data_IF_595362857078
#
_entry.id   IF_595362857078
#
_cell.length_a   1.000
_cell.length_b   1.000
_cell.length_c   1.000
_cell.angle_alpha   90.00
_cell.angle_beta   90.00
_cell.angle_gamma   90.00
#
_symmetry.space_group_name_H-M   'P 1'
#
loop_
_entity.id
_entity.type
_entity.pdbx_description
1 polymer ?
#
# COMPACT_ATOMS: atom_id res chain seq x y z
N UNK A 1 18.14 1.62 -14.51
CA UNK A 1 17.16 2.22 -15.65
C UNK A 1 16.68 0.96 -16.39
N UNK A 2 16.71 -0.43 -15.86
CA UNK A 2 15.71 -1.03 -16.39
C UNK A 2 14.24 -0.87 -16.01
N UNK A 3 14.15 -1.13 -14.55
CA UNK A 3 12.83 -0.25 -14.16
C UNK A 3 11.68 0.94 -13.98
N UNK A 4 12.62 1.47 -15.28
CA UNK A 4 12.01 2.65 -15.41
C UNK A 4 11.13 2.55 -16.74
N UNK A 5 11.26 1.36 -17.29
CA UNK A 5 10.69 0.63 -18.04
C UNK A 5 9.24 0.83 -18.23
N UNK A 6 8.40 0.87 -18.54
CA UNK A 6 7.06 0.84 -18.48
C UNK A 6 6.21 -0.71 -18.29
N UNK A 7 6.56 -1.35 -18.83
CA UNK A 7 6.46 -2.87 -18.93
C UNK A 7 7.16 -3.13 -17.18
N UNK A 8 8.14 -2.71 -16.97
CA UNK A 8 8.61 -2.82 -15.78
C UNK A 8 7.59 -2.10 -14.24
N UNK A 9 7.53 -1.30 -14.42
CA UNK A 9 6.13 -0.56 -13.77
C UNK A 9 4.87 -0.62 -13.90
N UNK A 10 4.41 -1.75 -14.87
CA UNK A 10 3.21 -2.50 -14.70
C UNK A 10 3.47 -3.73 -14.38
N UNK A 11 4.59 -4.04 -14.48
CA UNK A 11 5.00 -5.50 -13.34
C UNK A 11 4.44 -5.40 -11.87
N UNK A 12 5.70 -4.67 -11.74
CA UNK A 12 5.28 -3.92 -10.33
C UNK A 12 4.31 -3.63 -10.13
N UNK A 13 3.94 -3.25 -10.25
CA UNK A 13 2.29 -3.03 -9.92
C UNK A 13 1.33 -3.51 -10.00
N UNK A 14 1.34 -4.64 -11.28
CA UNK A 14 0.27 -5.89 -10.65
C UNK A 14 0.44 -6.84 -9.60
N UNK A 15 2.27 -6.58 -9.54
CA UNK A 15 2.69 -8.03 -8.45
C UNK A 15 1.94 -7.10 -7.09
N UNK A 16 2.03 -6.11 -6.96
CA UNK A 16 1.87 -5.20 -5.44
C UNK A 16 0.40 -5.52 -5.42
N UNK A 17 -0.67 -5.24 -6.42
CA UNK A 17 -1.89 -5.53 -6.72
C UNK A 17 -2.09 -6.92 -6.08
N UNK A 18 -1.84 -7.88 -6.86
CA UNK A 18 -2.44 -9.27 -6.79
C UNK A 18 -2.33 -9.58 -5.23
N UNK A 19 -0.73 -9.25 -4.39
CA UNK A 19 -0.58 -9.15 -3.21
C UNK A 19 -1.48 -8.49 -1.97
N UNK A 20 -2.06 -7.26 -2.81
CA UNK A 20 -3.07 -6.55 -1.79
C UNK A 20 -4.34 -6.66 -1.94
N UNK A 21 -4.66 -7.78 -2.76
CA UNK A 21 -6.41 -8.03 -3.09
C UNK A 21 -6.46 -8.63 -2.30
N UNK A 22 -8.12 -8.87 -1.85
CA UNK A 22 -8.48 -9.32 -1.13
C UNK A 22 -9.98 -10.38 -1.44
N UNK A 23 -9.57 -11.57 -1.09
CA UNK A 23 -10.02 -12.13 -1.91
C UNK A 23 -11.05 -12.91 -1.45
N UNK A 24 -11.93 -12.40 -0.02
CA UNK A 24 -12.78 -12.33 0.85
C UNK A 24 -13.75 -11.72 -0.02
N UNK A 25 -13.88 -9.98 -0.64
CA UNK A 25 -14.15 -9.44 -0.93
C UNK A 25 -14.75 -9.85 -2.63
N UNK A 26 -13.86 -10.80 -2.96
CA UNK A 26 -14.01 -10.32 -3.92
C UNK A 26 -15.29 -11.44 -4.63
N UNK A 27 -15.76 -12.88 -3.50
CA UNK A 27 -16.48 -13.33 -3.63
C UNK A 27 -17.86 -12.64 -3.74
N UNK A 28 -17.83 -11.87 -2.61
CA UNK A 28 -19.54 -10.60 -2.78
C UNK A 28 -19.73 -10.15 -3.61
N UNK A 29 -19.05 -10.02 -4.69
CA UNK A 29 -19.19 -9.55 -6.06
C UNK A 29 -19.98 -10.06 -7.27
N UNK A 30 -19.33 -11.89 -6.42
CA UNK A 30 -19.72 -12.79 -7.53
C UNK A 30 -21.16 -13.62 -7.13
N UNK A 31 -21.90 -12.76 -6.88
CA UNK A 31 -23.35 -13.57 -6.98
C UNK A 31 -24.33 -12.57 -8.68
N UNK A 32 -23.88 -13.09 -9.71
CA UNK A 32 -24.54 -13.42 -10.84
C UNK A 32 -25.66 -14.84 -10.49
N UNK A 33 -26.67 -14.81 -10.62
CA UNK A 33 -27.49 -16.02 -10.93
C UNK A 33 -27.11 -16.91 -10.02
N UNK A 34 -27.78 -17.15 -9.10
CA UNK A 34 -28.43 -18.30 -8.34
C UNK A 34 -29.85 -19.08 -8.84
N UNK A 35 -29.69 -20.53 -10.06
CA UNK A 35 -30.17 -21.08 -10.53
C UNK A 35 -30.66 -22.18 -8.84
N UNK A 36 -32.31 -21.98 -8.60
CA UNK A 36 -32.53 -23.12 -7.78
C UNK A 36 -32.86 -24.96 -8.41
N UNK A 37 -31.60 -25.28 -7.48
CA UNK A 37 -31.46 -27.08 -7.45
C UNK A 37 -30.61 -27.75 -6.50
N UNK A 38 -31.44 -28.08 -5.57
CA UNK A 38 -31.49 -29.54 -4.90
C UNK A 38 -30.19 -30.16 -4.57
N UNK A 39 -29.95 -30.13 -2.99
CA UNK A 39 -29.62 -31.30 -2.01
C UNK A 39 -28.49 -32.51 -2.76
N UNK A 40 -27.44 -32.43 -1.71
CA UNK A 40 -26.87 -33.79 -1.63
C UNK A 40 -25.62 -33.65 -0.57
N UNK A 41 -25.68 -34.17 0.60
CA UNK A 41 -24.87 -34.53 1.95
C UNK A 41 -23.45 -34.62 2.17
N UNK A 42 -23.94 -34.29 3.78
CA UNK A 42 -22.65 -34.13 4.34
C UNK A 42 -21.32 -35.37 4.01
N UNK A 43 -20.03 -35.46 4.58
CA UNK A 43 -19.44 -34.78 6.17
C UNK A 43 -17.50 -35.79 5.92
N UNK A 44 -16.99 -34.92 6.62
CA UNK A 44 -15.95 -36.02 7.37
C UNK A 44 -14.69 -34.87 7.79
N UNK A 45 -14.73 -34.66 9.20
CA UNK A 45 -13.62 -34.50 10.07
C UNK A 45 -12.36 -35.41 9.84
N UNK A 46 -11.15 -35.00 10.11
CA UNK A 46 -10.02 -35.22 10.97
C UNK A 46 -9.09 -34.33 11.38
N UNK A 47 -8.62 -34.22 12.25
CA UNK A 47 -7.38 -33.64 13.41
C UNK A 47 -5.97 -33.95 13.30
N UNK A 48 -4.41 -32.98 13.16
CA UNK A 48 -3.68 -33.59 14.24
C UNK A 48 -2.81 -32.36 14.19
N UNK A 49 -2.12 -31.84 15.03
CA UNK A 49 -0.65 -31.68 15.85
C UNK A 49 0.18 -31.06 14.70
N UNK A 50 0.78 -30.47 15.07
CA UNK A 50 2.25 -29.71 14.77
C UNK A 50 2.92 -29.19 15.39
N UNK A 51 3.03 -29.42 16.79
CA UNK A 51 4.24 -27.66 17.03
C UNK A 51 5.07 -27.67 17.06
N UNK A 52 5.61 -26.38 16.77
CA UNK A 52 6.53 -25.76 15.87
C UNK A 52 6.84 -24.55 17.07
N UNK A 53 7.88 -24.65 17.56
CA UNK A 53 8.59 -23.79 18.82
C UNK A 53 9.03 -22.94 17.93
N UNK A 54 8.50 -21.09 17.79
CA UNK A 54 9.49 -20.12 17.43
C UNK A 54 10.21 -19.60 18.96
N UNK A 55 11.94 -19.31 18.57
CA UNK A 55 12.29 -19.25 19.26
C UNK A 55 12.50 -17.63 19.11
N UNK A 56 12.38 -16.89 20.37
CA UNK A 56 11.88 -15.36 20.07
C UNK A 56 13.76 -14.96 20.08
N UNK A 57 13.93 -14.44 19.09
CA UNK A 57 15.07 -13.59 19.09
C UNK A 57 14.99 -12.22 19.25
N UNK A 58 15.84 -11.70 19.97
CA UNK A 58 15.32 -10.69 20.55
C UNK A 58 15.51 -9.27 19.46
N UNK A 59 14.31 -8.59 19.38
CA UNK A 59 14.24 -7.29 18.28
C UNK A 59 15.02 -6.15 18.71
N UNK A 60 16.19 -5.77 18.40
CA UNK A 60 16.61 -4.82 18.64
C UNK A 60 16.12 -3.31 18.20
N UNK A 61 15.44 -2.40 18.98
CA UNK A 61 14.45 -1.39 18.52
C UNK A 61 15.33 -0.69 17.48
N UNK A 62 14.91 -0.09 16.11
CA UNK A 62 15.41 0.65 15.05
C UNK A 62 14.18 1.55 15.28
N UNK A 63 15.01 2.99 15.13
CA UNK A 63 14.12 3.99 14.59
C UNK A 63 13.32 4.31 13.76
N UNK A 64 11.86 3.73 13.81
CA UNK A 64 10.75 3.91 12.67
C UNK A 64 10.11 4.83 12.64
N UNK A 65 10.53 5.28 11.56
CA UNK A 65 9.65 6.70 10.89
C UNK A 65 8.57 6.12 10.42
N UNK A 66 7.26 5.81 10.90
CA UNK A 66 6.21 5.11 9.66
C UNK A 66 5.59 6.31 9.55
N UNK A 67 4.93 5.90 8.20
CA UNK A 67 4.15 7.10 7.19
C UNK A 67 2.63 6.17 7.44
N UNK A 68 1.68 6.93 8.16
CA UNK A 68 0.07 6.49 7.37
C UNK A 68 -0.19 7.32 6.84
N UNK A 69 -0.69 6.25 5.62
CA UNK A 69 -1.43 6.90 4.10
C UNK A 69 -2.73 6.29 4.36
N UNK A 70 -3.28 7.53 4.48
CA UNK A 70 -4.85 7.09 4.95
C UNK A 70 -5.64 7.23 3.27
N UNK A 71 -6.30 5.92 2.47
CA UNK A 71 -6.91 6.31 0.93
C UNK A 71 -8.46 6.69 1.00
N UNK A 72 -8.79 6.99 1.65
CA UNK A 72 -10.53 7.57 1.81
C UNK A 72 -10.73 8.63 2.76
N UNK A 73 -11.53 9.98 2.11
CA UNK A 73 -11.61 11.21 2.64
C UNK A 73 -12.98 11.17 3.37
N UNK A 74 -13.20 10.10 4.00
CA UNK A 74 -14.35 9.65 4.61
C UNK A 74 -14.29 9.01 6.19
N UNK A 75 -14.64 9.64 7.09
CA UNK A 75 -14.81 9.45 8.89
C UNK A 75 -13.54 9.48 9.71
N UNK A 76 -13.04 10.31 10.05
CA UNK A 76 -12.54 10.55 11.49
C UNK A 76 -13.50 10.08 12.33
N UNK A 77 -14.32 8.97 12.49
CA UNK A 77 -14.65 8.26 13.90
C UNK A 77 -13.65 8.63 15.15
N UNK A 78 -13.65 9.58 16.02
CA UNK A 78 -13.19 10.21 17.26
C UNK A 78 -13.58 8.81 18.18
N UNK A 79 -12.79 7.85 18.22
CA UNK A 79 -13.48 7.59 19.23
C UNK A 79 -12.47 7.37 20.82
N UNK A 80 -12.89 8.14 21.29
CA UNK A 80 -11.92 8.25 22.98
C UNK A 80 -12.21 6.94 23.32
N UNK A 81 -11.25 6.46 23.78
CA UNK A 81 -10.87 4.61 24.59
C UNK A 81 -11.54 5.15 26.21
N UNK A 82 -13.13 5.25 26.08
CA UNK A 82 -13.61 4.96 27.10
C UNK A 82 -14.00 3.25 27.42
N UNK A 83 -12.98 3.29 28.58
CA UNK A 83 -12.98 1.63 28.83
C UNK A 83 -14.28 1.37 29.69
N UNK A 84 -15.50 0.36 28.88
CA UNK A 84 -16.37 -0.05 29.70
C UNK A 84 -16.52 -1.89 29.33
N UNK A 85 -16.59 -2.41 29.99
CA UNK A 85 -16.25 -3.99 29.85
C UNK A 85 -18.03 -4.43 29.64
N UNK A 86 -18.59 -5.42 28.72
CA UNK A 86 -19.89 -6.21 28.64
C UNK A 86 -20.10 -5.68 27.31
N UNK A 87 -19.92 -6.54 26.17
CA UNK A 87 -21.41 -7.25 25.49
C UNK A 87 -21.21 -6.69 23.88
N UNK A 88 -20.83 -7.85 22.98
CA UNK A 88 -21.65 -8.45 22.30
C UNK A 88 -22.12 -6.99 20.97
N UNK A 89 -21.20 -6.43 20.58
CA UNK A 89 -21.48 -5.52 19.30
C UNK A 89 -20.78 -5.88 17.95
N UNK A 90 -21.71 -7.19 17.60
CA UNK A 90 -21.19 -7.38 16.31
C UNK A 90 -21.46 -6.08 15.78
N UNK A 91 -20.94 -5.16 15.16
CA UNK A 91 -20.78 -4.38 14.11
C UNK A 91 -20.42 -4.81 12.86
N UNK A 92 -21.52 -4.68 12.21
CA UNK A 92 -21.25 -4.79 10.26
C UNK A 92 -20.43 -3.73 9.89
N UNK A 93 -18.39 -4.12 10.60
CA UNK A 93 -17.73 -3.61 9.66
C UNK A 93 -17.82 -4.37 8.67
N UNK A 94 -17.36 -3.79 7.23
CA UNK A 94 -16.76 -4.58 6.55
C UNK A 94 -14.96 -4.32 7.14
N UNK A 95 -14.02 -5.30 7.75
CA UNK A 95 -13.77 -5.58 8.37
C UNK A 95 -12.10 -4.86 6.96
N UNK A 96 -12.25 -3.90 6.96
CA UNK A 96 -11.41 -4.00 5.21
C UNK A 96 -9.77 -3.72 6.19
N UNK A 97 -9.37 -4.40 5.93
CA UNK A 97 -8.00 -5.03 6.36
C UNK A 97 -6.52 -3.68 5.66
N UNK A 98 -6.19 -2.87 6.92
CA UNK A 98 -5.26 -1.94 6.01
C UNK A 98 -4.37 -2.91 5.88
N UNK A 99 -3.29 -1.95 5.23
CA UNK A 99 -2.02 -2.73 4.50
C UNK A 99 -0.54 -2.22 5.70
N UNK A 100 0.27 -3.05 6.27
CA UNK A 100 1.14 -2.55 6.46
C UNK A 100 2.49 -2.86 5.54
N UNK A 101 3.72 -2.11 4.97
CA UNK A 101 4.49 -2.48 4.18
C UNK A 101 5.25 -1.67 4.43
N UNK A 102 6.37 -1.66 2.98
CA UNK A 102 7.62 -0.65 3.27
C UNK A 102 8.64 -0.60 2.28
N UNK A 103 10.03 -0.75 2.09
CA UNK A 103 10.71 -0.79 0.77
C UNK A 103 10.83 -1.97 0.16
N UNK A 104 9.66 -2.29 -0.32
CA UNK A 104 10.24 -3.78 -0.96
C UNK A 104 10.57 -3.47 -2.16
N UNK A 105 11.73 -4.43 -1.94
CA UNK A 105 12.48 -4.80 -3.30
C UNK A 105 13.49 -3.15 -3.56
N UNK A 106 13.37 -2.60 -2.33
CA UNK A 106 14.51 -1.62 -3.00
C UNK A 106 16.21 -1.56 -2.11
N UNK A 107 16.39 -2.85 -1.69
CA UNK A 107 17.93 -3.15 -0.88
C UNK A 107 18.78 -3.71 -1.85
N UNK A 108 18.97 -5.44 -1.75
CA UNK A 108 19.57 -5.94 -2.78
C UNK A 108 19.39 -6.17 -4.37
N UNK A 109 17.58 -5.47 -4.60
CA UNK A 109 17.12 -5.78 -5.44
C UNK A 109 17.33 -4.55 -6.15
N UNK A 110 17.64 -3.40 -5.66
CA UNK A 110 18.12 -1.89 -6.29
C UNK A 110 17.02 -1.21 -6.71
N UNK A 111 15.94 -1.73 -6.45
CA UNK A 111 14.76 -1.10 -6.69
C UNK A 111 14.51 0.46 -6.02
N UNK A 112 14.29 1.57 -7.03
CA UNK A 112 13.81 3.08 -6.54
C UNK A 112 13.07 3.47 -5.18
N UNK A 113 13.32 3.95 -4.30
CA UNK A 113 12.06 3.62 -2.86
C UNK A 113 11.25 4.88 -3.53
N UNK A 114 11.43 6.09 -3.90
CA UNK A 114 10.39 6.74 -4.33
C UNK A 114 9.34 5.95 -4.78
N UNK A 115 9.63 5.34 -6.51
CA UNK A 115 9.39 5.20 -7.18
C UNK A 115 8.06 4.22 -6.43
N UNK A 116 9.10 3.46 -5.64
CA UNK A 116 8.57 1.65 -5.39
C UNK A 116 7.51 2.13 -4.68
N UNK A 117 7.53 3.10 -3.57
CA UNK A 117 6.48 3.54 -2.53
C UNK A 117 4.96 4.23 -3.65
N UNK A 118 4.99 4.68 -4.16
CA UNK A 118 3.50 5.30 -5.13
C UNK A 118 3.19 4.19 -5.77
N UNK A 119 4.07 3.08 -6.46
CA UNK A 119 3.56 1.70 -7.19
C UNK A 119 2.78 0.99 -5.80
N UNK A 120 3.32 1.09 -4.89
CA UNK A 120 2.51 -0.06 -3.90
C UNK A 120 1.11 1.06 -3.43
N UNK A 121 1.12 1.89 -3.17
CA UNK A 121 0.04 3.29 -2.52
C UNK A 121 -0.90 3.05 -3.81
N UNK A 122 -0.61 3.41 -5.16
CA UNK A 122 -1.73 2.94 -6.17
C UNK A 122 -2.13 1.82 -6.39
N UNK A 123 -1.27 0.64 -6.23
CA UNK A 123 -1.84 -0.72 -5.91
C UNK A 123 -2.97 -0.90 -4.45
N UNK A 124 -2.83 -0.83 -3.46
CA UNK A 124 -3.50 -0.39 -2.65
C UNK A 124 -5.07 0.33 -2.72
N UNK A 125 -4.80 1.30 -3.27
CA UNK A 125 -5.71 2.37 -3.58
C UNK A 125 -6.91 1.49 -4.87
N UNK A 126 -6.17 0.65 -5.65
CA UNK A 126 -6.69 -0.03 -6.78
C UNK A 126 -6.98 -1.07 -6.15
N UNK A 127 -6.71 -1.98 -5.34
CA UNK A 127 -7.65 -3.14 -4.67
C UNK A 127 -8.34 -2.64 -3.69
N UNK A 128 -8.60 -1.68 -3.09
CA UNK A 128 -10.21 -0.61 -2.32
C UNK A 128 -9.77 -0.89 -0.99
N UNK A 129 -8.23 -0.86 -0.54
CA UNK A 129 -7.84 -0.68 1.03
C UNK A 129 -7.98 0.41 1.20
N UNK A 130 -8.43 0.63 2.56
CA UNK A 130 -8.26 1.37 3.22
C UNK A 130 -7.53 3.00 3.95
N UNK A 131 -6.43 1.85 3.67
CA UNK A 131 -5.09 2.59 4.34
C UNK A 131 -3.78 1.86 3.94
N UNK A 132 -2.51 2.46 3.91
CA UNK A 132 -1.30 1.74 3.88
C UNK A 132 -0.25 2.73 5.08
N UNK A 133 0.00 1.43 6.05
CA UNK A 133 1.16 2.13 7.04
C UNK A 133 2.26 1.77 6.47
N UNK A 134 3.65 2.52 6.12
CA UNK A 134 4.24 2.55 5.26
C UNK A 134 5.58 2.88 5.81
N UNK A 135 6.48 1.49 5.95
CA UNK A 135 7.51 1.91 6.87
C UNK A 135 8.68 2.12 6.00
N UNK A 136 9.30 3.05 6.38
CA UNK A 136 10.12 3.84 5.04
C UNK A 136 11.95 3.85 5.85
N UNK A 137 11.95 3.15 7.71
CA UNK A 137 12.94 3.08 7.78
C UNK A 137 13.96 3.93 7.67
N UNK A 138 13.82 5.70 8.13
CA UNK A 138 14.77 6.52 8.05
C UNK A 138 15.23 6.82 6.52
N UNK A 139 15.25 5.74 5.30
CA UNK A 139 15.87 6.02 4.35
C UNK A 139 15.39 7.80 3.61
N UNK A 140 16.68 8.71 3.37
CA UNK A 140 16.53 9.62 3.30
C UNK A 140 15.52 10.47 1.88
N UNK A 141 15.78 9.47 1.16
CA UNK A 141 14.62 9.79 -0.30
C UNK A 141 12.97 9.81 -0.06
N UNK A 142 12.97 9.21 1.06
CA UNK A 142 11.77 9.20 1.54
C UNK A 142 10.77 10.24 2.47
N UNK A 143 11.64 11.26 2.61
CA UNK A 143 11.75 12.30 3.82
C UNK A 143 10.84 13.19 3.28
N UNK A 144 10.33 13.26 2.38
CA UNK A 144 9.19 13.87 1.61
C UNK A 144 7.73 13.40 1.38
N UNK A 145 7.82 11.71 1.96
CA UNK A 145 6.81 11.11 1.59
C UNK A 145 5.43 11.06 1.72
N UNK A 146 5.06 11.98 2.99
CA UNK A 146 3.97 12.59 3.73
C UNK A 146 3.77 13.65 2.81
N UNK A 147 4.66 14.81 2.70
CA UNK A 147 3.90 15.96 1.74
C UNK A 147 3.76 15.71 0.67
N UNK A 148 4.38 14.44 -0.07
CA UNK A 148 4.01 14.47 -1.52
C UNK A 148 2.48 13.83 -1.91
N UNK A 149 2.33 12.67 -0.71
CA UNK A 149 0.85 12.32 -0.43
C UNK A 149 0.07 13.15 -0.03
N UNK A 150 0.24 14.10 0.94
CA UNK A 150 -0.77 15.06 1.05
C UNK A 150 -1.23 15.80 -0.03
N UNK A 151 -0.04 16.31 -0.92
CA UNK A 151 -0.28 16.95 -1.56
C UNK A 151 -1.05 16.44 -3.11
N UNK A 152 -0.94 15.17 -3.49
CA UNK A 152 -1.52 14.37 -4.19
C UNK A 152 -2.90 14.19 -3.68
N UNK A 153 -2.94 14.11 -2.66
CA UNK A 153 -4.12 14.08 -2.31
C UNK A 153 -5.42 15.36 -2.01
N UNK A 154 -4.42 16.63 -1.85
CA UNK A 154 -5.21 17.99 -2.03
C UNK A 154 -5.43 18.02 -3.56
N UNK A 155 -4.54 17.79 -4.49
CA UNK A 155 -5.15 18.00 -6.04
C UNK A 155 -6.06 16.90 -6.75
N UNK A 156 -6.61 15.66 -5.46
CA UNK A 156 -7.93 14.81 -6.12
C UNK A 156 -7.41 13.89 -7.03
N UNK A 157 -6.41 13.56 -6.63
CA UNK A 157 -5.64 12.49 -7.88
C UNK A 157 -6.34 11.30 -7.65
N UNK A 158 -6.93 11.02 -9.00
CA UNK A 158 -7.40 9.10 -9.16
C UNK A 158 -5.80 8.30 -9.09
N UNK A 159 -6.53 7.11 -9.07
CA UNK A 159 -5.14 6.23 -9.75
C UNK A 159 -4.86 6.07 -10.76
N UNK A 160 -5.65 6.83 -11.70
CA UNK A 160 -5.12 6.94 -12.92
C UNK A 160 -4.07 7.97 -12.81
N UNK A 161 -4.06 8.94 -12.31
CA UNK A 161 -3.65 10.28 -12.60
C UNK A 161 -1.88 10.05 -12.13
N UNK A 162 -2.03 9.46 -11.41
CA UNK A 162 -0.89 9.02 -10.64
C UNK A 162 0.23 7.96 -11.68
N UNK A 163 -1.09 7.00 -11.99
CA UNK A 163 -0.08 5.83 -13.28
C UNK A 163 0.44 6.88 -14.11
N UNK A 164 0.08 7.88 -14.82
CA UNK A 164 -0.08 8.89 -15.92
C UNK A 164 1.79 9.43 -15.13
N UNK A 165 1.42 10.18 -14.15
CA UNK A 165 2.69 10.63 -14.17
C UNK A 165 3.61 9.96 -13.29
N UNK A 166 3.43 8.95 -13.29
CA UNK A 166 4.63 7.62 -12.95
C UNK A 166 5.09 6.77 -14.56
N UNK A 167 4.37 6.84 -14.71
CA UNK A 167 4.61 6.45 -16.48
C UNK A 167 5.11 7.64 -17.45
N UNK A 168 4.91 9.11 -17.06
CA UNK A 168 6.03 9.96 -18.00
C UNK A 168 7.08 10.23 -17.15
N UNK A 169 7.55 10.60 -15.91
CA UNK A 169 8.34 10.46 -15.01
C UNK A 169 9.69 8.93 -15.49
N UNK A 170 9.18 7.94 -15.69
CA UNK A 170 9.91 6.96 -15.75
C UNK A 170 10.38 6.82 -17.37
N UNK A 171 9.56 7.29 -18.12
CA UNK A 171 10.19 7.58 -19.70
C UNK A 171 11.18 8.79 -19.78
N UNK A 172 10.73 9.77 -19.18
CA UNK A 172 11.72 11.05 -18.70
C UNK A 172 13.44 10.19 -18.04
N UNK A 173 13.46 9.50 -17.33
CA UNK A 173 14.32 9.19 -16.44
C UNK A 173 14.86 7.74 -17.31
N UNK A 174 14.12 7.25 -18.32
CA UNK A 174 14.57 6.38 -19.14
C UNK A 174 15.31 6.98 -20.08
N UNK A 175 15.24 7.36 -20.87
CA UNK A 175 15.56 8.44 -21.74
C UNK A 175 16.79 9.52 -21.25
N UNK A 176 16.96 9.61 -20.08
CA UNK A 176 17.78 10.46 -19.40
C UNK A 176 17.89 11.73 -19.31
N UNK A 177 16.16 12.22 -19.63
CA UNK A 177 15.68 13.64 -19.72
C UNK A 177 15.91 14.48 -18.40
N UNK A 178 15.65 13.42 -17.69
CA UNK A 178 15.92 14.19 -16.08
C UNK A 178 16.40 12.55 -15.33
N UNK A 179 17.44 13.14 -14.28
CA UNK A 179 18.60 12.57 -13.31
C UNK A 179 17.82 12.74 -11.93
N UNK A 180 16.56 13.76 -11.68
CA UNK A 180 16.03 13.54 -10.09
C UNK A 180 15.18 12.83 -9.64
N UNK A 181 15.05 12.49 -8.58
CA UNK A 181 14.23 11.46 -8.34
C UNK A 181 12.71 12.07 -8.17
N UNK A 182 11.42 11.11 -8.21
CA UNK A 182 10.06 11.01 -8.33
C UNK A 182 9.30 12.44 -7.13
N UNK A 183 10.21 12.25 -6.39
CA UNK A 183 9.69 13.75 -5.89
C UNK A 183 9.97 14.85 -5.88
N UNK A 184 11.29 14.94 -5.77
CA UNK A 184 11.83 16.45 -6.66
C UNK A 184 11.21 16.46 -8.13
N UNK A 185 11.33 15.96 -8.66
CA UNK A 185 10.55 15.90 -10.65
C UNK A 185 9.31 16.31 -9.93
N UNK A 186 8.55 16.06 -9.60
CA UNK A 186 7.05 15.81 -9.36
C UNK A 186 6.45 17.29 -8.77
N UNK A 187 7.60 17.45 -7.27
CA UNK A 187 7.50 18.62 -6.97
C UNK A 187 9.06 19.28 -6.59
N UNK A 188 8.90 20.41 -7.89
CA UNK A 188 10.37 21.34 -7.49
C UNK A 188 10.49 22.38 -6.68
N UNK A 189 8.96 22.59 -6.27
CA UNK A 189 8.91 23.67 -5.35
C UNK A 189 9.60 23.40 -4.14
N UNK A 190 9.42 21.86 -3.56
CA UNK A 190 9.29 21.42 -2.27
C UNK A 190 10.74 21.40 -2.16
N UNK A 191 11.49 21.30 -3.08
CA UNK A 191 12.82 21.29 -2.98
C UNK A 191 14.00 22.24 -3.36
N UNK A 192 13.31 23.44 -3.74
CA UNK A 192 14.21 24.53 -4.31
C UNK A 192 14.48 25.33 -3.34
N UNK A 193 14.07 25.12 -1.60
CA UNK A 193 14.77 25.75 0.06
C UNK A 193 15.85 25.22 0.05
N UNK A 194 16.15 23.47 -0.30
CA UNK A 194 17.40 23.32 0.06
C UNK A 194 19.04 23.35 -0.76
N UNK A 195 18.88 23.94 -1.64
CA UNK A 195 20.03 24.62 -3.07
C UNK A 195 20.50 26.35 -2.31
N UNK A 196 20.11 26.80 -1.08
CA UNK A 196 20.45 28.27 -0.94
C UNK A 196 21.19 27.53 0.65
N UNK A 197 21.24 26.59 1.09
CA UNK A 197 22.08 26.68 2.47
C UNK A 197 23.67 26.02 1.91
#
# INVERSE_FOLDING_TARGET
>A
MRQYKCTYLLREANKAFCGFLDQSNYEHHKRPFQDVGSQGSQCIQTDKDTNVVVKDFPMDEAPSTSVEIAMNRGEYINQAIEYSDKGSWCLNHEDKISIATGNWGCGAFGGDPELKSMIQWLAASQAGRPSVLYYTFGIKSLQNLNQVCQWILSHEWTVGDLWNMLVEYSSQRFNKETDLGFFAWLLPSLFAHDAKS
#
